data_IF_240973299936
#
_entry.id   IF_240973299936
#
_cell.length_a   1.000
_cell.length_b   1.000
_cell.length_c   1.000
_cell.angle_alpha   90.00
_cell.angle_beta   90.00
_cell.angle_gamma   90.00
#
_symmetry.space_group_name_H-M   'P 1'
#
loop_
_entity.id
_entity.type
_entity.pdbx_description
1 polymer ?
#
# COMPACT_ATOMS: atom_id res chain seq x y z
N UNK A 1 1.81 -38.60 -45.95
CA UNK A 1 0.63 -38.53 -45.76
C UNK A 1 0.20 -38.29 -44.30
N UNK A 2 -0.18 -37.31 -43.57
CA UNK A 2 -0.16 -37.59 -42.20
C UNK A 2 -2.08 -37.30 -42.21
N UNK A 3 -2.40 -38.34 -41.20
CA UNK A 3 -3.51 -38.35 -40.91
C UNK A 3 -4.28 -37.54 -40.49
N UNK A 4 -5.39 -37.18 -41.04
CA UNK A 4 -6.34 -35.62 -40.34
C UNK A 4 -6.53 -35.59 -39.11
N UNK A 5 -6.47 -37.38 -38.62
CA UNK A 5 -6.95 -37.31 -36.89
C UNK A 5 -5.78 -36.72 -36.17
N UNK A 6 -4.36 -36.69 -37.04
CA UNK A 6 -3.25 -36.66 -36.35
C UNK A 6 -3.37 -35.41 -36.02
N UNK A 7 -3.32 -34.12 -37.45
CA UNK A 7 -3.53 -32.97 -37.30
C UNK A 7 -4.24 -32.29 -36.59
N UNK A 8 -5.64 -32.76 -36.36
CA UNK A 8 -6.49 -32.24 -35.22
C UNK A 8 -6.21 -32.44 -33.90
N UNK A 9 -5.15 -33.47 -33.18
CA UNK A 9 -4.11 -34.13 -32.38
C UNK A 9 -3.49 -32.91 -32.06
N UNK A 10 -2.90 -32.21 -32.99
CA UNK A 10 -1.73 -31.26 -33.40
C UNK A 10 -2.26 -29.90 -32.94
N UNK A 11 -3.19 -29.24 -33.64
CA UNK A 11 -4.23 -28.25 -33.68
C UNK A 11 -4.64 -28.06 -31.81
N UNK A 12 -5.13 -29.19 -31.75
CA UNK A 12 -5.59 -29.04 -30.20
C UNK A 12 -5.05 -29.18 -28.73
N UNK A 13 -3.24 -29.55 -29.19
CA UNK A 13 -2.63 -29.16 -28.32
C UNK A 13 -2.04 -28.18 -28.40
N UNK A 14 -1.37 -27.60 -29.55
CA UNK A 14 -0.99 -26.17 -29.91
C UNK A 14 -2.35 -25.22 -29.45
N UNK A 15 -3.58 -25.30 -29.50
CA UNK A 15 -4.40 -24.27 -29.24
C UNK A 15 -4.55 -24.35 -27.23
N UNK A 16 -4.49 -25.91 -26.45
CA UNK A 16 -4.27 -25.94 -25.40
C UNK A 16 -3.19 -24.93 -24.74
N UNK A 17 -1.66 -25.54 -25.21
CA UNK A 17 -0.74 -24.63 -24.92
C UNK A 17 -1.29 -22.75 -24.89
N UNK A 18 -1.42 -22.79 -26.26
CA UNK A 18 -1.66 -21.26 -26.32
C UNK A 18 -2.35 -20.87 -25.54
N UNK A 19 -3.60 -21.37 -24.66
CA UNK A 19 -4.46 -20.92 -24.03
C UNK A 19 -4.12 -20.76 -22.70
N UNK A 20 -3.02 -21.82 -21.95
CA UNK A 20 -2.42 -22.00 -20.74
C UNK A 20 -1.59 -20.66 -20.43
N UNK A 21 -0.81 -20.30 -21.93
CA UNK A 21 0.02 -19.26 -21.81
C UNK A 21 -0.58 -17.93 -21.82
N UNK A 22 -1.59 -18.16 -22.47
CA UNK A 22 -2.80 -16.61 -22.20
C UNK A 22 -3.14 -16.62 -20.87
N UNK A 23 -3.59 -17.54 -20.34
CA UNK A 23 -3.94 -17.35 -18.70
C UNK A 23 -3.24 -17.34 -17.77
N UNK A 24 -2.18 -17.72 -18.00
CA UNK A 24 -0.73 -17.77 -17.55
C UNK A 24 -0.50 -16.00 -17.34
N UNK A 25 -0.15 -15.39 -18.85
CA UNK A 25 0.07 -14.18 -19.13
C UNK A 25 -0.81 -13.36 -18.22
N UNK A 26 -2.27 -13.15 -18.34
CA UNK A 26 -3.32 -12.68 -17.76
C UNK A 26 -3.07 -12.30 -16.14
N UNK A 27 -2.84 -13.73 -15.55
CA UNK A 27 -3.04 -13.85 -14.14
C UNK A 27 -1.49 -13.11 -13.99
N UNK A 28 -0.45 -13.07 -14.82
CA UNK A 28 0.86 -12.48 -14.17
C UNK A 28 0.68 -10.35 -14.41
N UNK A 29 -0.18 -10.51 -15.62
CA UNK A 29 -0.22 -8.96 -15.60
C UNK A 29 -1.12 -8.08 -14.37
N UNK A 30 -2.37 -9.40 -13.86
CA UNK A 30 -3.13 -8.95 -13.07
C UNK A 30 -2.43 -9.05 -11.36
N UNK A 31 -1.65 -9.40 -11.26
CA UNK A 31 -0.43 -9.79 -10.02
C UNK A 31 0.15 -8.58 -10.15
N UNK A 32 0.92 -8.19 -11.08
CA UNK A 32 1.86 -6.94 -11.55
C UNK A 32 0.90 -5.70 -10.94
N UNK A 33 -0.24 -5.11 -11.24
CA UNK A 33 -1.22 -4.36 -10.98
C UNK A 33 -2.05 -4.26 -9.78
N UNK A 34 -1.31 -5.60 -8.75
CA UNK A 34 -2.26 -5.42 -7.18
C UNK A 34 -0.76 -5.42 -6.17
N UNK A 35 0.09 -5.32 -7.17
CA UNK A 35 1.25 -5.85 -6.06
C UNK A 35 1.23 -3.83 -4.89
N UNK A 36 0.86 -4.30 -3.91
CA UNK A 36 1.49 -3.07 -2.90
C UNK A 36 2.44 -2.81 -2.67
N UNK A 37 2.95 -1.99 -3.50
CA UNK A 37 4.05 -1.47 -2.81
C UNK A 37 4.54 -0.77 -1.57
N UNK A 38 4.84 -0.87 -0.61
CA UNK A 38 4.95 -0.98 0.77
C UNK A 38 6.42 -0.46 1.17
N UNK A 39 6.58 1.04 1.42
CA UNK A 39 8.10 1.44 1.40
C UNK A 39 7.90 2.35 2.92
N UNK A 40 9.35 2.63 3.36
CA UNK A 40 9.65 3.78 4.32
C UNK A 40 9.53 4.85 3.90
N UNK A 41 9.61 5.62 4.49
CA UNK A 41 10.54 6.81 4.57
C UNK A 41 12.13 7.35 4.06
N UNK A 42 12.92 6.05 4.67
CA UNK A 42 14.52 5.89 4.00
C UNK A 42 14.24 5.20 2.84
N UNK A 43 13.30 3.89 2.52
CA UNK A 43 13.11 3.53 1.20
C UNK A 43 12.76 4.42 0.06
N UNK A 44 11.85 5.11 0.25
CA UNK A 44 11.62 6.34 -0.50
C UNK A 44 12.61 7.19 -1.26
N UNK A 45 13.47 7.78 0.28
CA UNK A 45 14.37 8.20 -0.31
C UNK A 45 15.72 7.68 -1.16
N UNK A 46 15.60 6.63 -0.75
CA UNK A 46 16.66 5.82 -1.47
C UNK A 46 16.40 5.28 -2.83
N UNK A 47 15.12 4.93 -2.96
CA UNK A 47 14.87 4.26 -4.37
C UNK A 47 14.19 5.70 -5.16
N UNK A 48 14.58 5.55 -6.72
CA UNK A 48 14.54 6.68 -7.39
C UNK A 48 12.97 6.19 -7.93
N UNK A 49 11.65 6.74 -7.09
CA UNK A 49 10.43 6.43 -7.27
C UNK A 49 10.43 7.99 -7.89
N UNK A 50 9.82 7.26 -9.50
CA UNK A 50 8.77 8.59 -10.40
C UNK A 50 8.21 9.40 -9.71
N UNK A 51 7.91 10.64 -9.35
CA UNK A 51 6.58 11.51 -8.78
C UNK A 51 5.40 10.80 -9.74
N UNK A 52 4.44 10.69 -8.87
CA UNK A 52 3.12 9.80 -9.70
C UNK A 52 2.47 8.33 -9.68
N UNK A 53 3.72 7.08 -9.00
CA UNK A 53 3.58 5.96 -8.53
C UNK A 53 2.67 6.21 -7.22
N UNK A 54 1.66 5.36 -7.38
CA UNK A 54 1.06 5.30 -6.20
C UNK A 54 1.51 4.02 -5.35
N UNK A 55 1.73 4.30 -3.90
CA UNK A 55 2.22 3.38 -3.25
C UNK A 55 1.81 3.30 -1.55
N UNK A 56 2.06 2.56 -0.72
CA UNK A 56 1.92 2.84 0.95
C UNK A 56 2.90 2.93 1.90
N UNK A 57 2.76 4.03 2.04
CA UNK A 57 4.45 4.85 3.25
C UNK A 57 3.86 4.23 4.30
N UNK A 58 4.32 3.46 4.88
CA UNK A 58 4.54 3.03 5.94
C UNK A 58 5.42 3.31 7.47
N UNK A 59 5.23 3.98 8.53
CA UNK A 59 6.11 4.22 9.62
C UNK A 59 5.13 4.71 11.23
N UNK A 60 6.08 5.38 11.42
CA UNK A 60 5.03 6.43 12.59
C UNK A 60 4.73 7.51 12.89
N UNK A 61 3.56 8.31 13.05
CA UNK A 61 3.16 9.23 12.85
C UNK A 61 3.99 10.21 14.13
N UNK A 62 4.73 11.26 12.98
CA UNK A 62 6.11 12.03 14.82
C UNK A 62 5.50 12.86 15.59
N UNK A 63 5.79 13.11 16.63
CA UNK A 63 5.15 13.82 17.93
C UNK A 63 5.37 15.06 17.58
N UNK A 64 3.95 15.99 17.77
CA UNK A 64 3.62 17.28 17.63
C UNK A 64 3.53 17.86 15.89
N UNK A 65 3.41 16.46 15.32
CA UNK A 65 3.53 16.97 13.62
C UNK A 65 2.59 17.57 12.54
N UNK A 66 1.03 16.78 13.51
CA UNK A 66 -0.21 16.74 12.92
C UNK A 66 -0.99 17.83 13.27
N UNK A 67 -1.27 18.80 11.66
CA UNK A 67 -2.03 20.30 11.24
C UNK A 67 -2.86 19.94 11.09
N UNK A 68 -4.24 20.58 11.67
CA UNK A 68 -5.61 20.75 10.93
C UNK A 68 -5.67 21.85 9.86
N UNK A 69 -5.57 21.50 8.96
CA UNK A 69 -5.56 22.64 7.96
C UNK A 69 -6.75 22.73 7.05
N UNK A 70 -7.22 23.96 6.71
CA UNK A 70 -8.74 24.27 6.00
C UNK A 70 -9.18 23.13 5.15
N UNK A 71 -10.62 23.26 4.77
CA UNK A 71 -11.04 22.30 4.01
C UNK A 71 -10.62 20.78 4.29
N UNK A 72 -10.78 20.49 5.93
CA UNK A 72 -10.80 18.95 5.96
C UNK A 72 -9.01 18.40 5.18
N UNK A 73 -8.02 19.37 5.00
CA UNK A 73 -6.92 18.86 5.06
C UNK A 73 -6.30 18.64 5.99
N UNK A 74 -5.00 17.48 6.44
CA UNK A 74 -4.63 17.12 7.08
C UNK A 74 -3.26 16.96 7.09
N UNK A 75 -2.16 17.55 7.54
CA UNK A 75 -1.05 17.40 7.42
C UNK A 75 -0.27 16.92 8.60
N UNK A 76 0.49 15.82 8.60
CA UNK A 76 1.27 15.37 9.35
C UNK A 76 2.80 14.80 8.91
N UNK A 77 3.74 14.22 9.19
CA UNK A 77 5.05 13.09 9.05
C UNK A 77 5.35 12.35 9.45
N UNK A 78 5.56 11.65 8.74
CA UNK A 78 5.47 9.98 8.70
C UNK A 78 7.18 9.60 9.01
N UNK A 79 7.87 8.84 9.67
CA UNK A 79 8.90 8.66 9.89
C UNK A 79 9.00 7.13 10.66
N UNK A 80 10.81 6.68 9.67
CA UNK A 80 11.18 5.38 10.11
C UNK A 80 12.04 5.81 11.58
N UNK A 81 12.50 6.83 11.67
CA UNK A 81 13.44 7.17 13.03
C UNK A 81 15.16 7.42 11.95
N UNK A 82 15.10 7.31 11.07
CA UNK A 82 16.12 7.81 9.83
C UNK A 82 15.56 8.80 9.06
N UNK A 83 14.68 8.70 8.47
CA UNK A 83 14.22 9.33 7.68
C UNK A 83 12.70 10.19 7.59
N UNK A 84 12.18 11.33 7.30
CA UNK A 84 10.88 12.01 7.55
C UNK A 84 10.61 12.18 5.89
N UNK A 85 8.98 11.81 6.09
CA UNK A 85 7.99 12.47 4.88
C UNK A 85 7.03 13.15 5.51
N UNK A 86 6.70 14.18 4.52
CA UNK A 86 5.60 14.97 5.29
C UNK A 86 4.44 14.52 4.07
N UNK A 87 3.30 14.27 4.85
CA UNK A 87 2.06 13.71 4.21
C UNK A 87 0.70 14.42 4.41
N UNK A 88 0.16 14.71 3.28
CA UNK A 88 -0.84 15.80 2.97
C UNK A 88 -2.30 14.61 2.73
N UNK A 89 -2.96 14.51 3.90
CA UNK A 89 -4.46 13.78 3.47
C UNK A 89 -5.51 15.15 3.67
N UNK A 90 -6.46 14.49 2.43
CA UNK A 90 -7.91 15.32 2.75
C UNK A 90 -8.84 14.43 3.07
N UNK A 91 -9.60 14.69 3.98
CA UNK A 91 -10.74 13.57 4.74
C UNK A 91 -10.33 13.43 6.24
N UNK A 92 -11.29 12.46 7.02
CA UNK A 92 -11.68 12.07 8.06
C UNK A 92 -10.79 10.88 8.52
N UNK A 93 -9.79 11.48 9.27
CA UNK A 93 -9.21 10.48 9.81
C UNK A 93 -9.50 8.99 11.09
N UNK A 94 -9.20 8.15 10.73
CA UNK A 94 -9.41 7.17 11.74
C UNK A 94 -9.65 7.46 12.97
N UNK A 95 -10.10 6.77 13.64
CA UNK A 95 -10.05 7.09 15.07
C UNK A 95 -9.02 6.35 15.99
N UNK A 96 -8.44 5.42 15.22
CA UNK A 96 -7.48 5.14 16.17
C UNK A 96 -6.19 5.57 15.60
N UNK A 97 -6.14 6.58 14.75
CA UNK A 97 -5.14 7.74 14.52
C UNK A 97 -4.69 8.83 15.28
N UNK A 98 -3.10 8.99 15.71
CA UNK A 98 -2.89 9.31 17.09
C UNK A 98 -1.18 9.71 16.53
N UNK A 99 -0.74 10.92 17.29
CA UNK A 99 0.84 10.88 16.88
C UNK A 99 1.83 9.82 17.75
N UNK A 100 2.97 9.32 17.52
CA UNK A 100 3.81 8.52 18.40
C UNK A 100 2.95 7.15 17.57
N UNK A 101 2.30 6.55 17.32
CA UNK A 101 1.08 5.66 16.41
C UNK A 101 1.78 4.98 15.06
N UNK A 102 1.69 3.50 14.31
CA UNK A 102 2.01 3.45 13.21
C UNK A 102 1.06 3.74 12.83
N UNK A 103 1.41 4.17 10.96
CA UNK A 103 0.02 4.51 10.30
C UNK A 103 1.12 3.84 8.84
N UNK A 104 -0.18 3.58 8.15
CA UNK A 104 -0.07 3.36 6.68
C UNK A 104 -0.76 4.17 5.26
N UNK A 105 -0.40 4.96 5.05
CA UNK A 105 -0.79 6.06 4.29
C UNK A 105 -1.00 5.22 2.26
N UNK A 106 -1.89 5.67 1.99
CA UNK A 106 -2.16 4.82 0.79
C UNK A 106 -1.91 6.34 -0.34
N UNK A 107 -0.98 6.24 -1.67
CA UNK A 107 -0.97 7.85 -2.10
C UNK A 107 0.12 7.73 -2.94
N UNK A 108 0.42 8.87 -3.74
CA UNK A 108 1.53 9.05 -4.32
C UNK A 108 2.61 10.20 -3.88
N UNK A 109 3.61 10.13 -4.22
CA UNK A 109 4.84 10.89 -3.98
C UNK A 109 4.73 12.44 -5.40
N UNK A 110 4.33 13.47 -5.05
CA UNK A 110 4.46 14.36 -5.19
C UNK A 110 5.77 15.88 -4.75
N UNK A 111 6.28 15.96 -5.77
CA UNK A 111 7.25 17.47 -4.81
C UNK A 111 7.99 17.17 -3.88
N UNK A 112 8.50 15.80 -3.53
CA UNK A 112 8.84 15.51 -2.17
C UNK A 112 7.87 15.30 -0.62
N UNK A 113 6.49 15.60 -1.20
CA UNK A 113 5.60 15.42 -0.12
C UNK A 113 4.46 14.60 -0.91
N UNK A 114 4.29 13.30 0.60
CA UNK A 114 3.37 12.59 -0.44
C UNK A 114 1.98 13.02 -0.36
N UNK A 115 0.76 12.53 -1.13
CA UNK A 115 -0.31 13.04 -1.18
C UNK A 115 -1.15 11.85 -0.42
N UNK A 116 -1.51 11.27 0.28
CA UNK A 116 -2.71 10.53 0.29
C UNK A 116 -4.05 10.57 0.48
N UNK A 117 -4.34 9.59 0.14
CA UNK A 117 -6.19 9.51 -0.58
C UNK A 117 -6.52 8.27 0.55
N UNK A 118 -5.85 7.11 1.20
CA UNK A 118 -6.55 6.68 2.41
C UNK A 118 -5.28 6.58 3.70
N UNK A 119 -5.79 6.51 4.77
CA UNK A 119 -4.89 6.35 6.19
C UNK A 119 -5.26 5.33 6.90
N UNK A 120 -4.73 4.31 6.89
CA UNK A 120 -5.09 3.29 7.79
C UNK A 120 -4.07 3.26 8.98
N UNK A 121 -4.23 3.43 10.35
CA UNK A 121 -3.82 3.57 11.87
C UNK A 121 -3.55 1.96 11.90
N UNK A 122 -2.88 1.64 12.81
CA UNK A 122 -2.22 0.50 12.71
C UNK A 122 -2.35 0.66 14.64
N UNK A 123 -3.20 -0.68 15.30
CA UNK A 123 -3.75 -1.08 16.49
C UNK A 123 -2.12 -1.05 17.59
N UNK A 124 -2.43 -0.24 18.44
CA UNK A 124 -0.72 -0.62 19.25
C UNK A 124 -1.19 -2.00 19.42
N UNK A 125 -0.06 -2.81 19.83
CA UNK A 125 -0.08 -4.08 20.18
C UNK A 125 0.38 -3.91 21.76
N UNK A 126 0.42 -3.35 22.25
CA UNK A 126 0.24 -3.07 23.63
C UNK A 126 -1.08 -3.04 24.62
N UNK A 127 -2.30 -3.61 23.58
CA UNK A 127 -3.27 -3.30 24.55
C UNK A 127 -3.41 -4.36 25.47
N UNK A 128 -3.18 -3.58 26.79
CA UNK A 128 -3.81 -4.18 27.98
C UNK A 128 -5.76 -4.12 28.24
N UNK A 129 -5.88 -5.61 28.24
CA UNK A 129 -7.15 -5.21 28.13
C UNK A 129 -7.35 -4.54 29.90
N UNK A 130 -8.49 -3.72 29.94
CA UNK A 130 -8.99 -3.13 31.50
C UNK A 130 -9.40 -4.04 32.25
N UNK A 131 -8.35 -4.67 33.10
CA UNK A 131 -9.22 -5.55 34.38
C UNK A 131 -10.10 -4.90 34.53
N UNK A 132 -11.00 -5.12 34.59
CA UNK A 132 -12.83 -5.00 35.65
C UNK A 132 -12.05 -5.41 36.45
N UNK A 133 -11.81 -4.64 37.75
CA UNK A 133 -11.55 -5.07 39.26
C UNK A 133 -13.23 -5.16 39.58
N UNK A 134 -13.70 -6.34 39.87
CA UNK A 134 -14.80 -7.15 40.16
C UNK A 134 -14.41 -6.11 41.78
N UNK A 135 -15.24 -4.94 42.37
CA UNK A 135 -15.41 -4.88 43.89
C UNK A 135 -16.66 -5.61 44.24
N UNK A 136 -16.49 -6.49 45.05
CA UNK A 136 -17.52 -7.30 46.06
C UNK A 136 -17.38 -6.17 46.65
#
# INVERSE_FOLDING_TARGET
MIRKNRLNRIYLIFFFVLSLGAITFFVLKALEDNIDLYLTPTEVKESKIQDLENFKLGGMVKVDSVQMLEDLNVSFIVTDFENEINVTYKGVLPNLFKENSGVVASGFLSKNEFIAFEILAKHDENYMPIKLEVQD
#
